data_IF_190024470113
#
_entry.id   IF_190024470113
#
_cell.length_a   1.000
_cell.length_b   1.000
_cell.length_c   1.000
_cell.angle_alpha   90.00
_cell.angle_beta   90.00
_cell.angle_gamma   90.00
#
_symmetry.space_group_name_H-M   'P 1'
#
loop_
_entity.id
_entity.type
_entity.pdbx_description
1 polymer ?
#
# COMPACT_ATOMS: atom_id res chain seq x y z
N UNK A 1 -28.30 -4.86 -30.42
CA UNK A 1 -27.92 -3.85 -31.40
C UNK A 1 -26.27 -4.88 -32.10
N UNK A 2 -26.57 -5.44 -32.91
CA UNK A 2 -25.53 -5.99 -33.87
C UNK A 2 -24.86 -4.94 -34.27
N UNK A 3 -23.39 -4.84 -34.52
CA UNK A 3 -22.51 -4.25 -34.97
C UNK A 3 -22.15 -4.60 -36.20
N UNK A 4 -22.83 -3.84 -37.36
CA UNK A 4 -22.42 -3.89 -38.76
C UNK A 4 -21.16 -3.48 -39.35
N UNK A 5 -20.50 -4.51 -39.05
CA UNK A 5 -18.83 -4.16 -40.03
C UNK A 5 -18.87 -3.79 -41.44
N UNK A 6 -18.86 -2.80 -41.82
CA UNK A 6 -18.85 -2.57 -43.09
C UNK A 6 -16.77 -2.18 -43.44
N UNK A 7 -16.95 -3.67 -44.58
CA UNK A 7 -15.49 -3.74 -44.82
C UNK A 7 -14.87 -2.91 -45.37
N UNK A 8 -13.87 -1.78 -45.10
CA UNK A 8 -13.68 -1.01 -46.08
C UNK A 8 -11.92 -1.62 -46.42
N UNK A 9 -11.72 -1.78 -47.33
CA UNK A 9 -10.44 -2.15 -47.85
C UNK A 9 -9.38 -0.90 -47.44
N UNK A 10 -8.51 -1.32 -46.31
CA UNK A 10 -7.75 -0.27 -45.68
C UNK A 10 -6.10 -0.74 -46.71
N UNK A 11 -5.76 0.39 -47.28
CA UNK A 11 -4.27 -0.04 -47.50
C UNK A 11 -2.95 -0.79 -46.65
N UNK A 12 -2.73 -1.58 -47.02
CA UNK A 12 -1.23 -2.24 -46.40
C UNK A 12 -0.62 -1.44 -45.08
N UNK A 13 -0.47 -1.18 -43.62
CA UNK A 13 0.45 -0.26 -43.23
C UNK A 13 1.84 -0.71 -43.75
N UNK A 14 2.89 -0.26 -43.64
CA UNK A 14 4.57 -0.43 -43.97
C UNK A 14 4.79 -1.18 -43.45
N UNK A 15 5.49 -2.56 -43.51
CA UNK A 15 5.90 -3.72 -42.62
C UNK A 15 6.39 -3.23 -41.24
N UNK A 16 6.29 -3.67 -40.57
CA UNK A 16 7.16 -3.14 -39.28
C UNK A 16 8.12 -3.81 -39.15
N UNK A 17 9.62 -2.75 -38.89
CA UNK A 17 10.80 -3.55 -38.38
C UNK A 17 10.73 -4.57 -37.25
N UNK A 18 10.16 -5.96 -37.13
CA UNK A 18 10.71 -6.27 -36.11
C UNK A 18 12.16 -6.65 -35.13
N UNK A 19 12.40 -5.35 -34.50
CA UNK A 19 13.51 -4.82 -33.57
C UNK A 19 12.35 -5.07 -32.35
N UNK A 20 12.10 -6.48 -32.23
CA UNK A 20 11.37 -6.94 -30.64
C UNK A 20 12.34 -6.98 -29.47
N UNK A 21 13.09 -5.61 -29.27
CA UNK A 21 13.82 -5.84 -28.21
C UNK A 21 12.94 -6.32 -26.98
N UNK A 22 12.60 -8.02 -26.55
CA UNK A 22 11.62 -8.44 -25.62
C UNK A 22 12.49 -7.56 -24.25
N UNK A 23 11.50 -6.15 -24.08
CA UNK A 23 11.30 -5.85 -22.90
C UNK A 23 10.92 -6.63 -22.25
N UNK A 24 11.31 -7.52 -21.37
CA UNK A 24 10.86 -8.16 -19.93
C UNK A 24 10.47 -7.46 -19.24
N UNK A 25 8.76 -7.80 -19.00
CA UNK A 25 8.65 -6.66 -17.99
C UNK A 25 8.73 -6.88 -16.74
N UNK A 26 9.41 -5.79 -16.37
CA UNK A 26 10.25 -5.97 -14.61
C UNK A 26 8.56 -6.40 -13.97
N UNK A 27 8.69 -7.39 -13.28
CA UNK A 27 7.83 -7.77 -12.63
C UNK A 27 7.28 -6.65 -11.98
N UNK A 28 6.00 -6.38 -11.61
CA UNK A 28 5.18 -5.25 -10.88
C UNK A 28 5.52 -4.94 -9.16
N UNK A 29 6.10 -5.90 -9.16
CA UNK A 29 6.73 -5.76 -7.51
C UNK A 29 8.76 -5.48 -8.01
N UNK A 30 9.38 -4.81 -8.45
CA UNK A 30 10.24 -4.35 -8.94
C UNK A 30 11.08 -3.10 -7.63
N UNK A 31 12.22 -3.23 -7.43
CA UNK A 31 12.82 -2.20 -6.62
C UNK A 31 12.43 -0.96 -6.84
N UNK A 32 12.22 -0.44 -8.43
CA UNK A 32 11.67 0.98 -8.06
C UNK A 32 10.30 1.44 -7.93
N UNK A 33 9.27 0.21 -8.37
CA UNK A 33 7.84 0.21 -7.57
C UNK A 33 7.57 0.26 -6.45
N UNK A 34 8.98 -0.36 -5.42
CA UNK A 34 9.05 -0.07 -4.13
C UNK A 34 9.18 1.23 -3.66
N UNK A 35 10.39 1.72 -4.17
CA UNK A 35 10.69 3.15 -3.99
C UNK A 35 9.21 3.96 -3.74
N UNK A 36 8.34 4.27 -5.03
CA UNK A 36 7.73 4.66 -5.69
C UNK A 36 6.54 4.70 -4.49
N UNK A 37 5.71 3.62 -3.96
CA UNK A 37 5.23 2.93 -3.29
C UNK A 37 5.53 3.57 -1.68
N UNK A 38 7.03 3.83 -1.14
CA UNK A 38 7.34 4.37 0.35
C UNK A 38 7.58 5.72 -0.22
N UNK A 39 7.57 6.74 -1.00
CA UNK A 39 7.56 7.84 -1.10
C UNK A 39 6.23 7.84 -1.12
N UNK A 40 4.96 7.32 -1.75
CA UNK A 40 3.66 7.97 -1.64
C UNK A 40 3.10 7.44 -0.56
N UNK A 41 3.45 6.58 0.18
CA UNK A 41 3.34 6.15 1.67
C UNK A 41 3.37 7.27 2.64
N UNK A 42 4.85 8.02 2.31
CA UNK A 42 5.01 8.91 3.04
C UNK A 42 4.50 10.27 3.20
N UNK A 43 4.06 10.33 1.43
CA UNK A 43 3.34 11.85 1.59
C UNK A 43 2.12 11.55 1.66
N UNK A 44 1.50 10.95 1.56
CA UNK A 44 -0.42 10.37 2.03
C UNK A 44 -0.62 11.55 2.28
N UNK A 45 -1.36 12.53 1.93
CA UNK A 45 -2.55 13.29 1.89
C UNK A 45 -3.20 13.10 3.50
N UNK A 46 -3.34 13.91 4.58
CA UNK A 46 -3.65 13.65 6.08
C UNK A 46 -5.35 13.65 5.88
N UNK A 47 -6.17 14.45 4.20
CA UNK A 47 -7.61 14.53 4.33
C UNK A 47 -7.99 13.75 3.29
N UNK A 48 -6.84 12.77 3.10
CA UNK A 48 -7.71 11.60 2.30
C UNK A 48 -7.98 10.38 3.03
N UNK A 49 -9.35 9.44 2.29
CA UNK A 49 -10.03 8.73 3.35
C UNK A 49 -8.49 7.71 3.77
N UNK A 50 -7.81 7.32 2.80
CA UNK A 50 -6.39 6.52 3.42
C UNK A 50 -5.98 6.78 4.16
N UNK A 51 -5.97 8.31 4.29
CA UNK A 51 -4.86 8.66 5.23
C UNK A 51 -5.47 8.68 6.64
N UNK A 52 -6.58 8.97 6.71
CA UNK A 52 -7.08 9.45 7.82
C UNK A 52 -7.17 7.67 8.22
N UNK A 53 -7.65 7.12 7.64
CA UNK A 53 -7.80 5.50 8.13
C UNK A 53 -6.70 4.83 8.86
N UNK A 54 -5.50 5.01 8.12
CA UNK A 54 -3.79 5.19 8.39
C UNK A 54 -3.68 5.42 9.47
N UNK A 55 -4.17 6.92 10.07
CA UNK A 55 -3.78 7.67 11.03
C UNK A 55 -4.94 7.15 12.20
N UNK A 56 -6.01 6.65 12.14
CA UNK A 56 -6.48 6.40 13.39
C UNK A 56 -5.87 4.79 13.42
N UNK A 57 -5.63 3.76 12.78
CA UNK A 57 -4.38 2.88 12.55
C UNK A 57 -3.03 2.99 13.63
N UNK A 58 -2.63 3.75 13.04
CA UNK A 58 -1.39 3.73 13.64
C UNK A 58 -1.10 4.46 15.38
N UNK A 59 -2.24 5.62 15.65
CA UNK A 59 -2.52 5.62 16.67
C UNK A 59 -3.32 4.42 17.42
N UNK A 60 -3.67 3.78 17.45
CA UNK A 60 -4.31 2.68 17.99
C UNK A 60 -3.17 1.94 18.21
N UNK A 61 -2.31 1.31 17.74
CA UNK A 61 -1.32 0.79 17.92
C UNK A 61 -0.01 1.78 19.03
N UNK A 62 -0.21 2.79 18.75
CA UNK A 62 0.70 3.54 19.71
C UNK A 62 0.07 3.20 21.35
N UNK A 63 -0.69 3.59 21.73
CA UNK A 63 -1.83 3.28 22.90
C UNK A 63 -2.00 2.03 23.21
N UNK A 64 -1.62 1.09 22.46
CA UNK A 64 -2.59 -0.46 23.57
C UNK A 64 -1.31 -1.24 23.84
N UNK A 65 -0.01 -0.69 24.34
CA UNK A 65 0.65 -2.18 25.44
C UNK A 65 1.10 -0.94 26.46
N UNK A 66 2.01 0.17 25.91
CA UNK A 66 2.49 0.53 27.88
C UNK A 66 1.54 0.96 28.72
N UNK A 67 0.18 1.81 28.52
CA UNK A 67 -0.48 1.97 29.70
C UNK A 67 -1.24 0.84 30.49
N UNK A 68 -1.47 -0.24 29.48
CA UNK A 68 -1.64 -1.97 29.77
C UNK A 68 -0.83 -2.31 31.11
N UNK A 69 0.31 -2.59 30.68
CA UNK A 69 1.29 -3.39 30.81
C UNK A 69 1.77 -2.56 32.29
N UNK A 70 1.94 -0.85 32.54
CA UNK A 70 2.01 0.16 33.74
C UNK A 70 0.65 -0.18 34.68
N UNK A 71 -0.11 -0.31 34.46
CA UNK A 71 -1.46 -0.83 34.92
C UNK A 71 -1.27 -1.79 35.90
N UNK A 72 -0.95 -3.19 35.16
CA UNK A 72 -0.84 -4.17 35.28
C UNK A 72 0.17 -4.65 36.72
N UNK A 73 1.27 -3.92 36.06
CA UNK A 73 2.66 -3.86 36.65
C UNK A 73 2.42 -3.41 38.24
N UNK A 74 1.67 -2.10 38.08
CA UNK A 74 0.95 -1.43 39.58
C UNK A 74 0.14 -1.57 40.15
N UNK A 75 -0.45 -2.91 39.65
CA UNK A 75 -1.20 -3.57 40.61
C UNK A 75 -0.84 -4.88 41.57
N UNK A 76 0.61 -5.37 40.74
CA UNK A 76 1.12 -6.28 41.05
C UNK A 76 2.05 -5.65 42.09
N UNK A 77 2.44 -4.99 42.16
CA UNK A 77 3.59 -4.14 43.07
C UNK A 77 2.44 -3.78 44.61
N UNK A 78 1.63 -3.30 44.28
CA UNK A 78 0.60 -3.05 45.26
C UNK A 78 0.08 -4.39 45.94
N UNK A 79 -0.15 -5.07 45.28
CA UNK A 79 -0.42 -6.13 46.33
C UNK A 79 0.86 -6.84 46.66
N UNK A 80 1.76 -6.87 45.99
CA UNK A 80 3.56 -7.26 47.19
C UNK A 80 3.48 -6.56 48.05
N UNK A 81 3.10 -5.00 48.23
CA UNK A 81 2.94 -4.38 49.27
C UNK A 81 2.44 -4.81 50.49
N UNK A 82 1.30 -5.01 50.08
CA UNK A 82 0.19 -5.24 50.99
C UNK A 82 0.37 -7.23 51.56
N UNK A 83 1.09 -7.82 51.21
CA UNK A 83 1.20 -8.98 51.41
C UNK A 83 2.65 -9.02 52.15
N UNK A 84 3.63 -8.71 52.31
CA UNK A 84 4.71 -8.22 53.02
C UNK A 84 4.35 -7.08 54.10
#
# INVERSE_FOLDING_TARGET
MELVITSQELEPLPARVDTTEFVRPEGLLNSNYKSVVKCNLSNTKSNSIFGIKQRVKSRQYQFTSSIATLLKLSVFVAALVFII
#
